data_IF_574978447272
#
_entry.id   IF_574978447272
#
_cell.length_a   1.000
_cell.length_b   1.000
_cell.length_c   1.000
_cell.angle_alpha   90.00
_cell.angle_beta   90.00
_cell.angle_gamma   90.00
#
_symmetry.space_group_name_H-M   'P 1'
#
loop_
_entity.id
_entity.type
_entity.pdbx_description
1 polymer ?
#
# COMPACT_ATOMS: atom_id res chain seq x y z
N UNK A 1 -5.96 19.00 6.86
CA UNK A 1 -6.31 18.59 5.04
C UNK A 1 -5.74 17.24 5.36
N UNK A 2 -7.25 16.52 4.42
CA UNK A 2 -6.90 14.92 4.96
C UNK A 2 -5.78 14.44 3.48
N UNK A 3 -4.81 13.92 3.69
CA UNK A 3 -3.96 13.12 3.04
C UNK A 3 -4.46 12.17 1.68
N UNK A 4 -5.41 11.58 2.40
CA UNK A 4 -6.39 10.47 1.33
C UNK A 4 -7.04 11.28 0.66
N UNK A 5 -7.42 12.14 1.00
CA UNK A 5 -8.06 13.14 0.02
C UNK A 5 -7.45 13.62 -1.20
N UNK A 6 -6.52 14.35 -0.35
CA UNK A 6 -5.32 14.69 -1.75
C UNK A 6 -4.94 13.75 -2.77
N UNK A 7 -4.93 12.45 -1.97
CA UNK A 7 -4.79 11.46 -2.82
C UNK A 7 -5.59 10.91 -3.83
N UNK A 8 -6.90 11.17 -2.94
CA UNK A 8 -8.00 11.02 -3.89
C UNK A 8 -8.22 11.83 -5.43
N UNK A 9 -8.00 13.06 -5.35
CA UNK A 9 -8.27 14.22 -6.03
C UNK A 9 -7.10 14.27 -6.84
N UNK A 10 -5.86 13.79 -7.09
CA UNK A 10 -4.40 13.66 -7.76
C UNK A 10 -4.79 12.99 -8.67
N UNK A 11 -4.09 13.15 -9.88
CA UNK A 11 -3.67 12.26 -11.05
C UNK A 11 -3.42 11.18 -11.23
N UNK A 12 -2.35 11.01 -9.82
CA UNK A 12 -1.70 9.42 -9.43
C UNK A 12 -3.64 8.27 -8.77
N UNK A 13 -4.14 8.86 -8.68
CA UNK A 13 -5.99 8.09 -8.42
C UNK A 13 -6.07 7.85 -9.71
N UNK A 14 -6.40 8.70 -10.67
CA UNK A 14 -6.84 8.30 -11.96
C UNK A 14 -6.18 7.29 -12.40
N UNK A 15 -4.35 7.87 -13.18
CA UNK A 15 -4.06 6.81 -13.56
C UNK A 15 -3.78 5.12 -13.03
N UNK A 16 -3.06 5.13 -11.18
CA UNK A 16 -3.29 3.94 -10.84
C UNK A 16 -4.39 3.00 -10.83
N UNK A 17 -5.69 4.09 -10.83
CA UNK A 17 -6.86 2.79 -10.88
C UNK A 17 -7.23 2.37 -12.53
N UNK A 18 -6.74 3.25 -13.30
CA UNK A 18 -6.58 2.46 -14.62
C UNK A 18 -5.73 1.51 -15.12
N UNK A 19 -4.74 1.20 -14.40
CA UNK A 19 -3.07 0.22 -14.41
C UNK A 19 -2.65 0.94 -14.68
N UNK A 20 -2.49 2.12 -15.11
CA UNK A 20 -1.25 2.98 -16.58
C UNK A 20 0.01 3.58 -15.47
N UNK A 21 -0.50 3.43 -13.80
CA UNK A 21 0.45 4.33 -12.77
C UNK A 21 1.90 3.45 -13.22
N UNK A 22 1.85 2.06 -12.89
CA UNK A 22 3.13 1.36 -13.06
C UNK A 22 3.05 1.06 -14.56
N UNK A 23 4.14 0.57 -15.41
CA UNK A 23 5.01 -0.78 -16.24
C UNK A 23 4.49 -1.96 -16.03
N UNK A 24 4.01 -2.30 -17.00
CA UNK A 24 3.18 -3.78 -17.21
C UNK A 24 4.50 -5.05 -16.71
N UNK A 25 4.73 -5.08 -15.26
CA UNK A 25 5.55 -5.95 -15.08
C UNK A 25 4.63 -6.63 -13.15
N UNK A 26 4.40 -7.71 -13.53
CA UNK A 26 3.83 -8.55 -12.44
C UNK A 26 5.05 -9.97 -11.68
N UNK A 27 4.76 -10.63 -11.19
CA UNK A 27 5.44 -11.87 -10.13
C UNK A 27 4.16 -12.18 -9.54
N UNK A 28 4.29 -13.61 -9.90
CA UNK A 28 3.68 -14.59 -9.35
C UNK A 28 3.57 -15.05 -7.94
N UNK A 29 2.85 -14.78 -6.99
CA UNK A 29 3.03 -14.68 -5.47
C UNK A 29 2.00 -15.48 -5.12
N UNK A 30 1.91 -16.87 -4.58
CA UNK A 30 0.95 -17.77 -3.99
C UNK A 30 -0.60 -17.81 -4.58
N UNK A 31 0.03 -17.87 -6.29
CA UNK A 31 -0.96 -18.31 -6.98
C UNK A 31 -1.80 -16.85 -7.77
N UNK A 32 -0.89 -16.03 -7.44
CA UNK A 32 -1.94 -14.57 -7.59
C UNK A 32 -0.65 -13.60 -8.32
N UNK A 33 -1.41 -13.01 -9.40
CA UNK A 33 -0.69 -11.98 -10.09
C UNK A 33 -0.13 -10.55 -9.73
N UNK A 34 0.65 -10.57 -8.91
CA UNK A 34 0.99 -9.15 -8.03
C UNK A 34 2.27 -8.43 -8.27
N UNK A 35 1.65 -6.91 -8.84
CA UNK A 35 2.30 -5.90 -10.03
C UNK A 35 3.52 -5.08 -8.71
N UNK A 36 3.66 -3.57 -9.05
CA UNK A 36 4.09 -3.16 -8.39
C UNK A 36 2.62 -2.52 -7.42
N UNK A 37 3.11 -1.79 -6.13
CA UNK A 37 2.17 -1.36 -5.25
C UNK A 37 2.88 -0.02 -4.81
N UNK A 38 2.20 0.89 -4.18
CA UNK A 38 1.92 1.98 -2.80
C UNK A 38 2.17 1.69 -1.76
N UNK A 39 2.87 1.74 -0.41
CA UNK A 39 2.61 1.43 0.76
C UNK A 39 2.25 2.95 1.46
N UNK A 40 0.95 2.76 1.72
CA UNK A 40 0.00 3.79 2.18
C UNK A 40 0.19 3.65 3.91
N UNK A 41 -0.17 4.83 4.53
CA UNK A 41 -0.76 4.61 6.16
C UNK A 41 -2.24 4.41 6.27
N UNK A 42 -2.18 4.19 7.28
CA UNK A 42 -3.70 3.34 7.79
C UNK A 42 -4.59 4.20 7.52
N UNK A 43 -5.33 5.45 7.11
CA UNK A 43 -5.50 6.35 6.81
C UNK A 43 -6.10 6.18 5.21
N UNK A 44 -5.29 5.88 4.50
CA UNK A 44 -5.45 5.29 3.21
C UNK A 44 -6.58 4.13 2.90
N UNK A 45 -7.51 4.27 1.85
CA UNK A 45 -8.22 2.79 1.46
C UNK A 45 -7.42 2.11 1.34
N UNK A 46 -7.17 0.74 1.00
CA UNK A 46 -6.61 -0.10 0.26
C UNK A 46 -7.43 -0.57 -1.09
N UNK A 47 -6.08 -0.61 -1.84
CA UNK A 47 -6.42 -1.03 -3.37
C UNK A 47 -5.75 -1.87 -3.59
N UNK A 48 -5.69 -2.68 -5.14
CA UNK A 48 -5.13 -3.24 -6.01
C UNK A 48 -3.57 -2.64 -5.87
N UNK A 49 -3.25 -1.41 -5.91
CA UNK A 49 -2.24 -0.73 -6.25
C UNK A 49 -1.53 0.24 -5.18
N UNK A 50 -2.44 -0.05 -3.77
CA UNK A 50 -2.26 0.73 -2.76
C UNK A 50 -1.97 -0.48 -1.59
N UNK A 51 -1.28 -0.48 -0.91
CA UNK A 51 -1.50 -1.58 0.41
C UNK A 51 -1.31 -0.63 1.78
N UNK A 52 -1.82 -0.80 2.75
CA UNK A 52 -1.99 -0.80 3.91
C UNK A 52 -1.64 -1.45 5.24
N UNK A 53 -1.31 -1.12 6.24
CA UNK A 53 -1.14 -2.08 7.50
C UNK A 53 -2.65 -2.53 7.98
N UNK A 54 -2.83 -3.66 8.44
CA UNK A 54 -4.10 -4.14 9.04
C UNK A 54 -3.95 -2.84 10.06
N UNK A 55 -5.34 -2.43 10.93
CA UNK A 55 -5.93 -1.97 11.50
C UNK A 55 -5.93 -2.57 12.74
N UNK A 56 -5.03 -2.16 13.76
CA UNK A 56 -4.62 -2.67 15.11
C UNK A 56 -6.29 -2.40 16.02
N UNK A 57 -6.87 -3.29 16.24
CA UNK A 57 -8.09 -3.20 16.78
C UNK A 57 -8.55 -4.01 18.27
N UNK A 58 -6.92 -4.49 18.51
CA UNK A 58 -6.85 -5.34 19.67
C UNK A 58 -6.67 -6.64 19.58
N UNK A 59 -6.85 -7.00 17.82
CA UNK A 59 -7.07 -8.48 18.01
C UNK A 59 -6.24 -9.35 16.71
N UNK A 60 -5.39 -8.25 16.46
CA UNK A 60 -4.37 -8.84 15.66
C UNK A 60 -3.87 -10.45 15.46
N UNK A 61 -3.72 -11.21 14.57
CA UNK A 61 -3.32 -12.64 14.64
C UNK A 61 -1.53 -11.59 14.61
N UNK A 62 -1.27 -13.27 15.02
CA UNK A 62 0.50 -12.99 14.89
C UNK A 62 1.05 -12.74 13.49
N UNK A 63 0.59 -13.44 12.47
CA UNK A 63 0.79 -13.16 11.54
C UNK A 63 0.34 -11.69 10.55
N UNK A 64 -0.89 -11.11 11.26
CA UNK A 64 -0.83 -9.42 10.91
C UNK A 64 0.29 -8.20 11.78
N UNK A 65 0.68 -8.99 12.49
CA UNK A 65 1.42 -8.60 13.40
C UNK A 65 2.86 -8.69 12.88
N UNK A 66 3.29 -9.52 12.18
CA UNK A 66 4.48 -9.84 11.98
C UNK A 66 4.46 -9.16 9.98
N UNK A 67 3.54 -9.00 9.53
CA UNK A 67 3.07 -8.50 8.01
C UNK A 67 3.17 -6.97 8.52
N UNK A 68 2.46 -6.04 9.60
CA UNK A 68 2.75 -4.95 10.03
C UNK A 68 3.94 -4.37 9.95
N UNK A 69 4.71 -5.03 10.96
CA UNK A 69 5.83 -5.05 11.36
C UNK A 69 6.84 -4.91 10.47
N UNK A 70 7.09 -6.11 9.35
CA UNK A 70 7.42 -5.83 7.85
C UNK A 70 7.46 -4.51 7.00
N UNK A 71 5.75 -4.32 7.04
CA UNK A 71 5.27 -2.83 6.48
C UNK A 71 6.13 -1.81 6.91
N UNK A 72 5.84 -1.75 8.03
CA UNK A 72 6.37 -0.80 8.71
C UNK A 72 8.64 -0.15 8.99
N UNK A 73 8.89 -2.04 8.72
CA UNK A 73 10.10 -1.21 8.37
C UNK A 73 10.38 -1.45 6.34
N UNK A 74 9.31 -1.60 5.50
CA UNK A 74 9.35 -1.23 4.07
C UNK A 74 9.44 0.29 4.51
N UNK A 75 8.86 1.11 4.94
CA UNK A 75 8.33 2.08 4.88
C UNK A 75 9.89 3.22 5.78
N UNK A 76 10.42 2.70 6.48
CA UNK A 76 11.30 3.34 7.34
C UNK A 76 12.81 3.59 5.97
N UNK A 77 12.70 3.18 4.76
CA UNK A 77 13.11 3.20 3.90
C UNK A 77 13.01 4.43 3.54
N UNK A 78 11.65 4.63 2.99
CA UNK A 78 10.83 5.94 2.37
C UNK A 78 11.25 7.09 3.69
N UNK A 79 10.82 6.99 4.48
CA UNK A 79 11.17 8.05 6.00
C UNK A 79 12.51 8.61 6.05
N UNK A 80 13.26 7.34 5.58
CA UNK A 80 14.51 8.05 5.34
C UNK A 80 15.47 8.45 4.37
N UNK A 81 14.63 8.19 3.07
CA UNK A 81 14.93 8.28 1.67
C UNK A 81 14.67 10.15 1.42
N UNK A 82 13.44 10.97 2.33
CA UNK A 82 12.92 12.44 1.89
C UNK A 82 12.85 12.77 3.40
#
# INVERSE_FOLDING_TARGET
MHDARVLRLSSIWDLASRGNLFPDHSIQIAGVDFGYCILGDSAYPLQDWLLKPFTDTGRLTEQQLLYNKKFSRARVVVENAF
#
